data_IF_997405669606
#
_entry.id   IF_997405669606
#
_cell.length_a   1.000
_cell.length_b   1.000
_cell.length_c   1.000
_cell.angle_alpha   90.00
_cell.angle_beta   90.00
_cell.angle_gamma   90.00
#
_symmetry.space_group_name_H-M   'P 1'
#
loop_
_entity.id
_entity.type
_entity.pdbx_description
1 polymer ?
#
# COMPACT_ATOMS: atom_id res chain seq x y z
N UNK A 1 -33.19 18.54 -10.26
CA UNK A 1 -32.27 18.48 -9.59
C UNK A 1 -30.92 17.93 -9.98
N UNK A 2 -29.85 18.87 -10.22
CA UNK A 2 -28.65 18.72 -10.61
C UNK A 2 -28.06 17.72 -9.44
N UNK A 3 -27.44 16.51 -9.72
CA UNK A 3 -26.37 15.79 -9.19
C UNK A 3 -25.05 16.22 -8.80
N UNK A 4 -24.30 16.57 -7.80
CA UNK A 4 -22.82 17.01 -8.06
C UNK A 4 -22.17 15.84 -7.83
N UNK A 5 -21.36 15.21 -8.22
CA UNK A 5 -19.92 14.33 -8.24
C UNK A 5 -19.05 15.11 -7.14
N UNK A 6 -18.90 14.42 -6.15
CA UNK A 6 -17.50 14.81 -5.52
C UNK A 6 -16.49 13.63 -5.46
N UNK A 7 -15.44 14.15 -6.08
CA UNK A 7 -14.42 12.96 -6.40
C UNK A 7 -13.31 13.12 -5.26
N UNK A 8 -13.12 14.16 -4.24
CA UNK A 8 -12.38 14.44 -3.05
C UNK A 8 -12.90 15.32 -2.28
N UNK A 9 -13.18 15.37 -1.32
CA UNK A 9 -13.37 16.07 0.09
C UNK A 9 -12.48 16.09 1.29
N UNK A 10 -11.66 17.21 1.27
CA UNK A 10 -10.54 17.22 2.20
C UNK A 10 -9.29 16.75 2.38
N UNK A 11 -8.74 16.31 3.40
CA UNK A 11 -7.73 15.59 3.18
C UNK A 11 -7.37 14.51 3.74
N UNK A 12 -6.81 13.11 3.74
CA UNK A 12 -6.58 12.18 4.78
C UNK A 12 -5.55 12.16 5.58
N UNK A 13 -6.13 12.65 6.82
CA UNK A 13 -5.17 12.51 7.63
C UNK A 13 -4.68 11.12 8.18
N UNK A 14 -5.60 10.68 8.53
CA UNK A 14 -5.39 8.91 9.22
C UNK A 14 -6.58 7.74 7.76
N UNK A 15 -5.82 7.06 7.94
CA UNK A 15 -5.93 5.80 7.55
C UNK A 15 -6.54 4.18 8.36
N UNK A 16 -6.94 3.58 7.82
CA UNK A 16 -7.81 1.85 8.59
C UNK A 16 -6.68 1.46 8.67
N UNK A 17 -6.30 0.42 9.62
CA UNK A 17 -5.18 -1.03 9.69
C UNK A 17 -6.64 -1.84 9.80
N UNK A 18 -6.30 -2.86 9.25
CA UNK A 18 -7.52 -4.24 9.25
C UNK A 18 -6.08 -5.15 10.18
N UNK A 19 -4.87 -4.88 9.86
CA UNK A 19 -4.27 -5.93 10.78
C UNK A 19 -4.34 -6.56 12.41
N UNK A 20 -5.20 -7.47 12.67
CA UNK A 20 -5.41 -7.65 13.84
C UNK A 20 -4.15 -7.83 14.77
N UNK A 21 -2.78 -7.63 14.53
CA UNK A 21 -1.36 -7.55 15.54
C UNK A 21 -1.76 -5.98 15.48
N UNK A 22 -2.13 -5.17 14.91
CA UNK A 22 -1.80 -3.58 15.45
C UNK A 22 -2.78 -3.45 16.96
N UNK A 23 -2.25 -2.97 18.19
CA UNK A 23 -3.22 -2.42 18.58
C UNK A 23 -3.94 -0.84 18.74
N UNK A 24 -3.61 -0.40 17.25
CA UNK A 24 -4.11 1.02 16.74
C UNK A 24 -4.95 0.65 15.89
N UNK A 25 -6.25 0.69 15.48
CA UNK A 25 -6.67 0.31 14.08
C UNK A 25 -6.26 1.63 13.09
N UNK A 26 -5.43 2.52 13.16
CA UNK A 26 -5.42 3.64 12.88
C UNK A 26 -3.97 4.31 12.91
N UNK A 27 -3.87 4.34 10.97
CA UNK A 27 -1.98 4.58 10.91
C UNK A 27 -2.27 6.23 10.44
N UNK A 28 -1.29 7.09 10.54
CA UNK A 28 -0.59 8.04 10.07
C UNK A 28 -0.56 8.12 8.17
N UNK A 29 -1.24 9.03 8.28
CA UNK A 29 -1.49 9.11 6.70
C UNK A 29 -0.34 10.54 6.27
N UNK A 30 0.61 9.99 5.16
CA UNK A 30 1.73 10.88 4.69
C UNK A 30 0.67 12.09 4.05
N UNK A 31 0.01 12.34 3.60
CA UNK A 31 -0.95 13.24 2.97
C UNK A 31 -0.85 14.49 3.78
N UNK A 32 -1.61 13.90 4.99
CA UNK A 32 -1.69 15.02 6.38
C UNK A 32 -0.92 15.26 7.17
N UNK A 33 0.67 14.59 7.16
CA UNK A 33 1.37 14.45 8.07
C UNK A 33 1.93 15.71 8.41
N UNK A 34 2.24 16.62 7.48
CA UNK A 34 2.76 18.53 7.54
C UNK A 34 2.10 19.11 8.34
N UNK A 35 0.44 18.66 8.41
CA UNK A 35 -0.57 19.59 8.88
C UNK A 35 -0.48 19.13 10.37
N UNK A 36 -0.36 17.82 10.66
CA UNK A 36 -0.37 16.73 12.22
C UNK A 36 1.03 17.61 13.12
N UNK A 37 2.46 17.48 11.93
CA UNK A 37 3.44 17.24 12.70
C UNK A 37 3.89 18.54 13.86
N UNK A 38 3.21 19.60 13.61
CA UNK A 38 3.36 20.92 14.35
C UNK A 38 3.08 20.72 15.74
N UNK A 39 1.55 19.76 16.03
CA UNK A 39 0.80 19.42 16.65
C UNK A 39 1.04 18.12 17.72
N UNK A 40 2.15 17.12 17.11
CA UNK A 40 2.69 16.06 17.62
C UNK A 40 3.56 16.32 18.45
N UNK A 41 3.19 15.64 19.64
CA UNK A 41 4.35 15.72 20.82
C UNK A 41 5.12 14.06 21.23
N UNK A 42 4.62 12.87 20.58
CA UNK A 42 4.86 11.42 20.71
C UNK A 42 5.15 11.34 19.17
N UNK A 43 5.59 9.95 19.17
CA UNK A 43 5.24 9.23 17.67
C UNK A 43 6.19 9.82 16.79
N UNK A 44 7.75 10.85 16.95
CA UNK A 44 8.57 11.54 15.83
C UNK A 44 9.90 11.34 16.28
N UNK A 45 10.74 11.34 15.54
CA UNK A 45 12.36 11.33 16.03
C UNK A 45 12.63 12.17 14.61
N UNK A 46 13.68 12.83 15.15
CA UNK A 46 14.61 13.05 14.34
C UNK A 46 15.92 12.16 13.94
N UNK A 47 15.86 12.12 12.72
CA UNK A 47 17.15 11.38 12.16
C UNK A 47 17.90 12.27 11.15
N UNK A 48 19.51 11.08 11.43
CA UNK A 48 19.94 11.56 10.39
C UNK A 48 19.97 11.64 8.68
N UNK A 49 20.11 12.55 7.54
CA UNK A 49 19.99 12.99 6.24
C UNK A 49 20.58 11.39 5.91
N UNK A 50 21.69 10.51 6.08
CA UNK A 50 21.57 9.50 6.40
C UNK A 50 21.05 8.58 5.75
N UNK A 51 20.48 7.83 6.87
CA UNK A 51 19.70 7.16 7.66
C UNK A 51 17.70 7.12 6.67
N UNK A 52 17.49 8.63 6.45
CA UNK A 52 16.45 8.75 5.84
C UNK A 52 17.03 8.63 4.33
N UNK A 53 18.14 9.10 3.53
CA UNK A 53 18.65 8.90 2.23
C UNK A 53 18.77 7.07 2.29
N UNK A 54 18.96 6.15 2.93
CA UNK A 54 18.93 5.26 3.20
C UNK A 54 17.42 4.67 2.91
N UNK A 55 16.65 4.78 4.03
CA UNK A 55 15.20 4.92 3.56
C UNK A 55 14.23 4.94 2.43
N UNK A 56 14.78 6.20 1.78
CA UNK A 56 13.79 6.60 0.26
C UNK A 56 14.52 5.95 -1.05
N UNK A 57 15.64 5.59 -1.09
CA UNK A 57 16.46 4.75 -2.08
C UNK A 57 16.72 3.40 -2.03
N UNK A 58 15.95 2.78 -0.68
CA UNK A 58 15.74 1.38 -0.92
C UNK A 58 14.92 0.85 -1.80
N UNK A 59 14.90 -0.22 -2.22
CA UNK A 59 14.26 -0.21 -3.43
C UNK A 59 13.19 -1.11 -2.86
N UNK A 60 13.37 -2.07 -2.15
CA UNK A 60 12.69 -3.02 -1.12
C UNK A 60 11.78 -1.83 0.08
N UNK A 61 10.53 -2.35 -0.09
CA UNK A 61 9.28 -1.76 0.82
C UNK A 61 9.57 -1.72 2.76
N UNK A 62 10.17 -2.58 2.60
CA UNK A 62 10.94 -2.86 4.23
C UNK A 62 12.58 -2.95 4.32
N UNK A 63 12.80 -1.57 5.29
CA UNK A 63 13.92 -1.45 5.31
C UNK A 63 14.56 -2.08 6.82
N UNK A 64 15.98 -2.63 6.82
CA UNK A 64 15.72 -3.24 7.98
C UNK A 64 16.67 -2.48 9.00
N UNK A 65 16.15 -2.40 10.27
CA UNK A 65 16.68 -1.81 11.05
C UNK A 65 17.97 -1.65 11.42
N UNK A 66 18.81 -2.64 11.72
CA UNK A 66 20.34 -2.83 11.54
C UNK A 66 21.49 -2.21 10.69
N UNK A 67 20.28 -1.67 9.52
CA UNK A 67 21.02 -0.88 8.75
C UNK A 67 21.38 0.54 8.68
N UNK A 68 20.22 0.86 9.71
CA UNK A 68 20.13 2.10 10.32
C UNK A 68 20.28 2.90 11.60
N UNK A 69 21.56 3.84 11.56
CA UNK A 69 21.78 4.41 12.55
C UNK A 69 21.08 4.66 13.69
N UNK A 70 19.81 5.21 13.64
CA UNK A 70 18.82 5.68 14.44
C UNK A 70 17.75 4.33 14.68
N UNK A 71 18.15 3.36 14.68
CA UNK A 71 17.47 2.14 14.96
C UNK A 71 17.28 2.31 16.77
N UNK A 72 17.59 2.36 17.59
CA UNK A 72 17.95 2.32 18.92
C UNK A 72 16.57 3.61 19.40
N UNK A 73 16.30 4.77 19.22
CA UNK A 73 15.30 5.57 18.64
C UNK A 73 14.04 5.00 18.40
N UNK A 74 14.19 4.27 17.21
CA UNK A 74 13.42 3.47 16.58
C UNK A 74 12.64 2.79 17.38
N UNK A 75 13.12 1.92 18.26
CA UNK A 75 13.07 0.94 19.04
C UNK A 75 11.99 1.23 20.29
N UNK A 76 12.63 2.40 20.79
CA UNK A 76 12.39 3.06 21.97
C UNK A 76 10.97 3.44 21.70
N UNK A 77 10.34 3.27 20.75
CA UNK A 77 8.63 3.87 20.40
C UNK A 77 8.53 2.21 19.99
N UNK A 78 7.08 2.30 20.36
CA UNK A 78 6.20 0.69 20.11
C UNK A 78 6.23 0.62 18.51
N UNK A 79 5.94 -0.54 18.25
CA UNK A 79 6.06 -0.74 16.80
C UNK A 79 4.39 -0.17 16.55
N UNK A 80 3.86 0.35 15.14
CA UNK A 80 2.98 0.87 14.10
C UNK A 80 3.57 2.29 14.00
N UNK A 81 2.53 3.16 13.81
CA UNK A 81 2.63 4.65 12.93
C UNK A 81 4.01 5.66 13.77
N UNK A 82 5.25 5.87 12.90
CA UNK A 82 6.02 6.55 13.59
C UNK A 82 6.26 7.96 12.40
N UNK A 83 6.35 8.81 12.74
CA UNK A 83 7.14 10.27 11.66
C UNK A 83 8.49 9.89 12.42
N UNK A 84 9.06 10.25 11.18
CA UNK A 84 11.23 10.50 10.72
C UNK A 84 11.00 11.90 9.96
N UNK A 85 11.87 12.67 10.48
CA UNK A 85 12.17 13.32 9.87
C UNK A 85 13.48 13.84 10.30
N UNK A 86 14.08 14.77 9.12
CA UNK A 86 15.12 15.69 9.24
C UNK A 86 15.19 17.17 9.01
N UNK A 87 14.14 17.18 8.64
CA UNK A 87 13.83 18.60 9.10
C UNK A 87 12.33 19.02 9.41
N UNK A 88 11.50 19.66 10.10
CA UNK A 88 10.36 19.77 10.53
C UNK A 88 9.31 19.80 9.42
N UNK A 89 9.28 20.43 8.37
CA UNK A 89 8.65 20.92 6.99
C UNK A 89 8.63 20.06 6.43
N UNK A 90 9.40 18.40 5.51
CA UNK A 90 9.21 17.52 5.53
C UNK A 90 9.10 16.20 6.09
N UNK A 91 8.52 15.80 7.03
CA UNK A 91 8.11 15.06 8.06
C UNK A 91 7.75 13.80 6.75
N UNK A 92 8.38 12.43 7.25
CA UNK A 92 7.71 11.12 6.84
C UNK A 92 7.34 10.22 7.61
N UNK A 93 6.31 9.80 7.34
CA UNK A 93 5.55 8.82 7.97
C UNK A 93 5.65 7.04 8.14
N UNK A 94 6.52 6.60 8.59
CA UNK A 94 6.58 5.09 8.60
C UNK A 94 5.75 4.45 8.98
N UNK A 95 5.69 2.84 8.77
CA UNK A 95 5.87 2.05 9.65
C UNK A 95 6.84 1.42 10.49
N UNK A 96 6.72 1.33 11.69
CA UNK A 96 7.54 0.45 12.56
C UNK A 96 7.03 -0.96 12.80
N UNK A 97 8.04 -2.08 12.27
CA UNK A 97 7.58 -3.78 12.76
C UNK A 97 8.62 -3.82 13.55
N UNK A 98 9.16 -4.67 14.04
CA UNK A 98 10.47 -5.70 15.26
C UNK A 98 11.42 -4.93 14.70
N UNK A 99 11.68 -5.66 13.74
CA UNK A 99 13.23 -5.98 13.04
C UNK A 99 12.91 -4.80 11.34
N UNK A 100 12.06 -4.22 11.09
CA UNK A 100 11.86 -3.67 9.77
C UNK A 100 11.34 -2.32 10.05
N UNK A 101 11.20 -1.04 9.17
CA UNK A 101 10.62 -0.07 8.80
C UNK A 101 10.47 0.56 7.47
N UNK A 102 9.44 0.76 7.16
CA UNK A 102 8.55 0.88 5.83
C UNK A 102 8.23 2.58 5.85
N UNK A 103 8.54 3.30 4.88
CA UNK A 103 7.70 5.03 4.65
C UNK A 103 6.61 4.85 3.85
N UNK A 104 5.51 5.46 4.44
CA UNK A 104 4.25 5.65 3.56
C UNK A 104 4.08 6.41 2.46
N UNK A 105 5.05 6.21 1.20
CA UNK A 105 5.63 7.51 0.47
C UNK A 105 5.21 6.45 -0.54
N UNK A 106 4.68 7.10 -1.50
CA UNK A 106 4.59 6.39 -2.88
C UNK A 106 6.25 6.44 -3.68
N UNK A 107 6.02 5.44 -4.66
CA UNK A 107 7.29 6.22 -5.75
C UNK A 107 7.93 7.45 -6.11
N UNK A 108 6.77 7.88 -6.35
CA UNK A 108 6.96 9.51 -6.45
C UNK A 108 6.93 10.36 -5.92
N UNK A 109 6.75 10.10 -4.62
CA UNK A 109 6.70 11.08 -3.12
C UNK A 109 8.15 10.44 -2.85
N UNK A 110 8.57 9.50 -3.18
CA UNK A 110 9.73 9.22 -2.30
C UNK A 110 11.17 9.82 -3.11
N UNK A 111 10.57 10.41 -4.50
CA UNK A 111 11.75 11.01 -5.10
C UNK A 111 11.59 12.48 -5.22
N UNK A 112 10.06 12.88 -4.44
CA UNK A 112 10.54 14.08 -4.30
C UNK A 112 11.03 14.11 -3.06
N UNK A 113 11.10 14.15 -1.63
CA UNK A 113 11.70 13.72 -1.11
C UNK A 113 13.14 14.14 -1.27
N UNK A 114 13.73 13.08 -1.94
CA UNK A 114 15.39 12.65 -2.30
C UNK A 114 15.66 14.59 -3.04
N UNK A 115 15.05 15.15 -3.64
CA UNK A 115 14.93 16.43 -4.19
C UNK A 115 14.94 17.18 -3.18
N UNK A 116 13.92 17.37 -2.34
CA UNK A 116 13.91 18.04 -1.15
C UNK A 116 15.08 18.18 -0.46
N UNK A 117 15.88 16.88 -0.09
CA UNK A 117 17.42 16.38 0.60
C UNK A 117 18.63 16.74 -0.42
N UNK A 118 18.56 17.53 -1.70
CA UNK A 118 19.19 18.56 -2.05
C UNK A 118 20.06 16.81 -3.35
N UNK A 119 19.46 15.62 -3.74
CA UNK A 119 20.57 14.46 -4.39
C UNK A 119 19.45 14.81 -5.83
N UNK A 120 20.45 14.73 -6.30
CA UNK A 120 19.90 14.49 -7.90
C UNK A 120 19.41 12.66 -8.33
N UNK A 121 18.26 13.26 -9.08
CA UNK A 121 17.30 11.68 -9.48
C UNK A 121 17.28 11.67 -10.38
N UNK A 122 18.04 12.07 -11.46
CA UNK A 122 18.11 11.77 -13.12
C UNK A 122 18.45 10.28 -13.32
N UNK A 123 19.57 10.13 -12.81
CA UNK A 123 19.37 8.26 -12.81
C UNK A 123 17.96 7.25 -12.66
N UNK A 124 17.49 7.70 -11.22
CA UNK A 124 16.43 6.80 -10.75
C UNK A 124 15.44 7.28 -11.41
N UNK A 125 15.41 8.43 -12.63
CA UNK A 125 14.04 8.32 -13.41
C UNK A 125 14.36 7.99 -14.99
N UNK A 126 15.38 7.97 -15.39
CA UNK A 126 15.58 7.08 -16.33
C UNK A 126 15.58 5.62 -16.22
N UNK A 127 15.41 4.89 -15.07
CA UNK A 127 15.28 3.46 -14.83
C UNK A 127 13.59 3.55 -13.94
N UNK A 128 13.06 4.13 -13.98
CA UNK A 128 11.39 4.26 -13.71
C UNK A 128 11.16 4.36 -15.23
N UNK A 129 11.49 5.57 -15.69
CA UNK A 129 10.91 5.29 -17.60
C UNK A 129 11.23 4.38 -18.19
N UNK A 130 12.32 3.79 -17.86
CA UNK A 130 12.34 2.24 -18.81
C UNK A 130 11.76 1.26 -18.23
N UNK A 131 11.94 1.14 -16.94
CA UNK A 131 10.69 0.16 -16.17
C UNK A 131 9.34 0.55 -16.64
N UNK A 132 8.53 1.54 -16.73
CA UNK A 132 7.43 1.84 -17.48
C UNK A 132 7.31 1.48 -19.16
N UNK A 133 8.13 1.90 -19.61
CA UNK A 133 7.77 1.49 -21.03
C UNK A 133 8.34 -0.10 -21.30
N UNK A 134 8.71 -1.01 -20.61
CA UNK A 134 8.83 -2.53 -20.96
C UNK A 134 7.56 -3.11 -19.56
N UNK A 135 7.13 -2.58 -19.33
CA UNK A 135 5.25 -2.69 -18.35
C UNK A 135 4.42 -2.40 -19.67
N UNK A 136 4.78 -1.62 -20.59
CA UNK A 136 3.84 -0.93 -21.11
C UNK A 136 3.77 -2.59 -22.68
N UNK A 137 4.93 -2.41 -22.85
CA UNK A 137 4.83 -3.67 -24.00
C UNK A 137 4.81 -4.34 -23.78
N UNK A 138 5.01 -5.24 -22.28
CA UNK A 138 4.42 -6.34 -22.12
C UNK A 138 3.06 -6.78 -21.81
N UNK A 139 2.20 -5.20 -21.50
CA UNK A 139 1.08 -5.46 -21.12
C UNK A 139 -0.07 -5.11 -22.84
N UNK A 140 1.22 -4.69 -23.86
CA UNK A 140 0.59 -4.72 -25.18
C UNK A 140 0.77 -5.98 -25.90
N UNK A 141 1.48 -7.18 -25.48
CA UNK A 141 2.09 -8.28 -26.10
C UNK A 141 0.92 -9.14 -25.55
N UNK A 142 0.75 -9.36 -24.23
CA UNK A 142 -0.53 -10.04 -23.38
C UNK A 142 -1.92 -9.88 -23.60
N UNK A 143 -1.88 -8.27 -24.41
CA UNK A 143 -3.42 -7.71 -25.09
C UNK A 143 -3.74 -8.19 -26.84
N UNK A 144 -2.23 -8.65 -26.84
CA UNK A 144 -1.93 -9.50 -28.38
C UNK A 144 -2.59 -11.15 -28.76
N UNK A 145 -2.26 -11.69 -26.92
CA UNK A 145 -2.94 -13.41 -27.05
C UNK A 145 -4.04 -14.01 -27.78
N UNK A 146 -4.06 -14.68 -28.52
CA UNK A 146 -5.31 -15.20 -28.88
C UNK A 146 -6.03 -15.91 -27.68
N UNK A 147 -7.42 -15.19 -27.44
CA UNK A 147 -8.18 -15.78 -26.65
C UNK A 147 -8.53 -17.39 -27.28
N UNK A 148 -8.46 -18.38 -26.75
CA UNK A 148 -8.35 -19.83 -27.35
C UNK A 148 -9.97 -19.85 -27.00
N UNK A 149 -10.61 -19.54 -28.31
CA UNK A 149 -12.53 -19.99 -28.26
C UNK A 149 -12.45 -21.38 -28.21
N UNK A 150 -12.71 -21.50 -26.86
CA UNK A 150 -13.54 -23.03 -26.27
C UNK A 150 -15.22 -23.02 -27.19
N UNK A 151 -15.13 -24.28 -27.71
CA UNK A 151 -15.68 -24.41 -29.65
C UNK A 151 -17.34 -24.27 -29.04
N UNK A 152 -18.28 -23.58 -29.21
CA UNK A 152 -19.99 -23.55 -29.11
C UNK A 152 -20.38 -25.03 -28.96
N UNK A 153 -20.76 -25.30 -27.73
CA UNK A 153 -22.19 -26.38 -27.98
C UNK A 153 -23.19 -26.53 -28.29
N UNK A 154 -23.48 -26.98 -29.30
CA UNK A 154 -24.62 -27.18 -30.15
C UNK A 154 -25.74 -28.78 -29.75
N UNK A 155 -26.90 -28.81 -29.26
CA UNK A 155 -27.86 -29.52 -29.33
C UNK A 155 -28.09 -30.59 -30.32
N UNK A 156 -28.71 -31.70 -30.11
CA UNK A 156 -30.12 -31.38 -30.08
C UNK A 156 -31.07 -32.37 -28.69
N UNK A 157 -32.08 -31.75 -28.78
CA UNK A 157 -33.16 -32.46 -27.71
C UNK A 157 -33.54 -33.76 -28.14
N UNK A 158 -33.86 -34.22 -27.02
CA UNK A 158 -34.81 -35.57 -27.18
C UNK A 158 -35.92 -35.58 -26.08
N UNK A 159 -36.69 -35.43 -26.07
CA UNK A 159 -38.19 -35.74 -25.09
C UNK A 159 -38.74 -37.04 -25.06
N UNK A 160 -38.51 -37.46 -24.18
CA UNK A 160 -39.63 -38.55 -23.14
C UNK A 160 -39.60 -38.04 -22.01
N UNK A 161 -41.20 -39.14 -21.71
CA UNK A 161 -41.90 -38.62 -20.75
C UNK A 161 -41.75 -39.06 -19.30
N UNK A 162 -42.13 -38.02 -17.99
CA UNK A 162 -42.91 -38.71 -16.88
C UNK A 162 -42.05 -39.76 -15.74
N UNK A 163 -41.92 -39.64 -14.23
CA UNK A 163 -43.26 -39.06 -13.43
C UNK A 163 -42.81 -38.87 -12.27
N UNK A 164 -42.85 -38.57 -11.06
CA UNK A 164 -43.03 -39.14 -9.91
C UNK A 164 -42.29 -37.41 -8.89
N UNK A 165 -43.35 -37.52 -8.04
CA UNK A 165 -42.79 -36.68 -6.45
C UNK A 165 -41.85 -37.63 -5.92
N UNK A 166 -41.00 -36.91 -4.89
CA UNK A 166 -41.60 -36.05 -3.50
C UNK A 166 -40.24 -34.96 -2.89
N UNK A 167 -40.87 -34.38 -2.44
CA UNK A 167 -40.10 -33.67 -1.52
C UNK A 167 -40.03 -34.68 0.01
N UNK A 168 -38.94 -34.52 0.50
CA UNK A 168 -38.73 -34.41 1.43
C UNK A 168 -37.46 -33.61 2.22
N UNK A 169 -37.96 -32.79 4.00
CA UNK A 169 -36.94 -31.83 4.32
C UNK A 169 -36.46 -32.73 5.17
N UNK A 170 -35.61 -33.13 5.96
CA UNK A 170 -35.07 -33.48 7.30
C UNK A 170 -33.81 -32.23 7.65
N UNK A 171 -34.31 -31.35 8.59
CA UNK A 171 -34.02 -31.06 10.01
C UNK A 171 -32.58 -31.35 10.08
N UNK A 172 -31.95 -29.61 11.16
CA UNK A 172 -30.72 -29.83 12.16
C UNK A 172 -30.69 -30.54 12.82
N UNK A 173 -29.48 -31.77 13.36
CA UNK A 173 -29.35 -31.98 14.64
C UNK A 173 -28.20 -31.70 15.16
N UNK A 174 -28.01 -31.29 16.54
CA UNK A 174 -26.85 -30.50 17.53
C UNK A 174 -26.65 -31.73 18.54
N UNK A 175 -25.63 -31.79 19.09
CA UNK A 175 -24.74 -32.09 19.73
C UNK A 175 -23.39 -33.15 20.17
N UNK A 176 -22.29 -33.27 20.23
CA UNK A 176 -22.08 -33.00 21.35
C UNK A 176 -20.59 -32.16 21.44
#
# INVERSE_FOLDING_TARGET
>A
MTKVSIQNAGMKMFGRTEAKVEATRFRLSQEGVRYLFPFMSKKKIMISKDDMLHMLKCEQPLVQLEDLACKEEIRKNSSGSLVVYCNEEDPVCCWVGYHTIAPYVSKEERLHHLRMLGVDCSEIEQLMKSKRKEKDRDAAWAAKEPKKETAPDGLPDVKMESAGEEEEDVKEEIGI
#
